data_IF_581728810851
#
_entry.id   IF_581728810851
#
_cell.length_a   1.000
_cell.length_b   1.000
_cell.length_c   1.000
_cell.angle_alpha   90.00
_cell.angle_beta   90.00
_cell.angle_gamma   90.00
#
_symmetry.space_group_name_H-M   'P 1'
#
loop_
_entity.id
_entity.type
_entity.pdbx_description
1 polymer ?
#
# COMPACT_ATOMS: atom_id res chain seq x y z
N UNK A 1 -35.28 -19.04 -18.32
CA UNK A 1 -33.97 -18.34 -18.85
C UNK A 1 -33.05 -18.35 -18.20
N UNK A 2 -31.75 -19.18 -18.50
CA UNK A 2 -30.52 -19.38 -17.72
C UNK A 2 -29.82 -18.54 -18.23
N UNK A 3 -29.63 -17.48 -17.40
CA UNK A 3 -28.27 -16.75 -17.40
C UNK A 3 -27.41 -16.53 -16.55
N UNK A 4 -25.65 -16.55 -17.18
CA UNK A 4 -24.75 -16.69 -17.09
C UNK A 4 -24.54 -15.25 -15.71
N UNK A 5 -24.50 -15.64 -14.38
CA UNK A 5 -24.28 -15.21 -13.45
C UNK A 5 -22.93 -14.40 -13.75
N UNK A 6 -22.04 -15.33 -13.53
CA UNK A 6 -20.16 -15.00 -13.33
C UNK A 6 -19.54 -15.80 -14.19
N UNK A 7 -18.77 -15.28 -14.54
CA UNK A 7 -17.76 -15.60 -15.88
C UNK A 7 -16.12 -15.53 -14.99
N UNK A 8 -15.55 -16.44 -14.50
CA UNK A 8 -14.44 -16.25 -13.58
C UNK A 8 -13.16 -16.80 -14.77
N UNK A 9 -12.21 -15.77 -15.19
CA UNK A 9 -10.89 -16.22 -15.99
C UNK A 9 -9.97 -16.43 -14.97
N UNK A 10 -9.20 -16.95 -14.49
CA UNK A 10 -7.61 -17.24 -14.02
C UNK A 10 -6.54 -17.24 -14.78
N UNK A 11 -5.44 -16.56 -14.66
CA UNK A 11 -4.51 -16.37 -15.64
C UNK A 11 -3.42 -17.06 -14.27
N UNK A 12 -2.58 -17.78 -14.93
CA UNK A 12 -1.47 -18.32 -14.26
C UNK A 12 -0.34 -17.94 -14.71
N UNK A 13 0.95 -17.09 -14.90
CA UNK A 13 2.20 -17.59 -15.19
C UNK A 13 3.19 -17.87 -13.92
N UNK A 14 3.74 -18.71 -15.00
CA UNK A 14 5.27 -19.10 -14.17
C UNK A 14 6.44 -18.37 -14.00
N UNK A 15 6.73 -17.54 -12.56
CA UNK A 15 7.56 -16.56 -12.59
C UNK A 15 8.95 -17.30 -12.41
N UNK A 16 9.63 -17.69 -13.33
CA UNK A 16 10.87 -18.59 -13.37
C UNK A 16 12.16 -17.60 -13.55
N UNK A 17 11.54 -16.16 -14.09
CA UNK A 17 12.61 -15.16 -13.59
C UNK A 17 12.38 -13.50 -13.07
N UNK A 18 13.44 -12.96 -13.25
CA UNK A 18 13.08 -11.73 -12.22
C UNK A 18 12.65 -10.99 -13.24
N UNK A 19 13.22 -11.24 -14.45
CA UNK A 19 12.38 -9.92 -15.68
C UNK A 19 10.62 -10.66 -16.53
N UNK A 20 10.63 -11.68 -15.93
CA UNK A 20 9.26 -12.40 -16.11
C UNK A 20 7.99 -11.94 -14.91
N UNK A 21 8.63 -11.96 -14.16
CA UNK A 21 7.91 -11.35 -12.80
C UNK A 21 7.68 -9.86 -12.90
N UNK A 22 8.61 -8.69 -13.30
CA UNK A 22 8.40 -7.63 -13.36
C UNK A 22 7.40 -7.27 -14.82
N UNK A 23 7.67 -7.98 -15.58
CA UNK A 23 6.47 -8.13 -17.32
C UNK A 23 4.99 -8.53 -16.39
N UNK A 24 5.03 -9.67 -15.73
CA UNK A 24 3.84 -9.75 -15.45
C UNK A 24 3.26 -8.65 -14.95
N UNK A 25 3.48 -8.20 -13.76
CA UNK A 25 3.23 -7.05 -12.58
C UNK A 25 2.56 -5.80 -13.76
N UNK A 26 3.57 -5.25 -14.88
CA UNK A 26 3.52 -4.23 -16.09
C UNK A 26 1.91 -4.96 -16.49
N UNK A 27 1.98 -5.75 -17.15
CA UNK A 27 0.64 -6.34 -17.79
C UNK A 27 -0.47 -6.45 -16.71
N UNK A 28 -0.31 -7.02 -15.19
CA UNK A 28 -1.55 -7.12 -14.42
C UNK A 28 -2.09 -5.37 -14.39
N UNK A 29 -1.07 -4.12 -13.62
CA UNK A 29 -1.67 -3.31 -13.99
C UNK A 29 -2.20 -2.60 -14.79
N UNK A 30 -1.76 -2.74 -16.05
CA UNK A 30 -2.42 -2.30 -17.64
C UNK A 30 -3.53 -3.18 -17.82
N UNK A 31 -3.53 -4.30 -17.63
CA UNK A 31 -4.60 -4.98 -17.56
C UNK A 31 -6.22 -3.96 -16.87
N UNK A 32 -5.61 -3.82 -15.59
CA UNK A 32 -6.29 -2.97 -14.36
C UNK A 32 -6.85 -1.94 -14.86
N UNK A 33 -6.15 -1.03 -15.18
CA UNK A 33 -5.90 0.17 -15.88
C UNK A 33 -7.12 0.48 -17.03
N UNK A 34 -6.93 -0.54 -18.05
CA UNK A 34 -7.98 -0.93 -19.44
C UNK A 34 -8.85 -0.86 -18.72
N UNK A 35 -9.24 -1.42 -17.76
CA UNK A 35 -10.75 -2.04 -17.13
C UNK A 35 -11.27 -1.18 -16.96
N UNK A 36 -10.77 -0.27 -15.80
CA UNK A 36 -11.50 1.02 -15.74
C UNK A 36 -11.70 2.35 -16.59
N UNK A 37 -10.33 2.42 -17.51
CA UNK A 37 -11.17 3.77 -18.17
C UNK A 37 -11.44 3.54 -19.98
N UNK A 38 -11.42 2.15 -20.36
CA UNK A 38 -11.25 1.51 -21.68
C UNK A 38 -12.45 0.86 -21.30
N UNK A 39 -13.05 0.34 -20.76
CA UNK A 39 -14.11 -0.45 -20.69
C UNK A 39 -15.45 0.13 -20.15
N UNK A 40 -16.41 -0.22 -21.21
CA UNK A 40 -17.69 0.85 -20.74
C UNK A 40 -18.70 -0.15 -21.79
N UNK A 41 -19.18 -1.41 -20.78
CA UNK A 41 -20.45 -1.75 -21.10
C UNK A 41 -22.12 -1.80 -20.01
N UNK A 42 -23.12 -1.58 -20.38
CA UNK A 42 -23.56 -0.95 -18.92
C UNK A 42 -24.53 -2.44 -18.95
N UNK A 43 -23.98 -3.92 -19.73
CA UNK A 43 -24.88 -4.80 -19.67
C UNK A 43 -23.55 -6.40 -18.84
N UNK A 44 -22.68 -5.99 -18.66
CA UNK A 44 -21.38 -6.65 -18.47
C UNK A 44 -19.89 -6.04 -17.53
N UNK A 45 -19.93 -6.19 -15.91
CA UNK A 45 -19.27 -5.68 -14.96
C UNK A 45 -17.51 -6.87 -15.28
N UNK A 46 -16.97 -5.67 -15.28
CA UNK A 46 -15.65 -6.25 -15.78
C UNK A 46 -14.78 -5.99 -14.42
N UNK A 47 -14.16 -7.03 -13.52
CA UNK A 47 -13.92 -6.89 -12.60
C UNK A 47 -12.48 -7.42 -12.53
N UNK A 48 -11.10 -7.09 -12.37
CA UNK A 48 -9.38 -7.86 -12.64
C UNK A 48 -8.93 -7.47 -11.50
N UNK A 49 -8.94 -8.67 -10.89
CA UNK A 49 -8.29 -8.66 -9.42
C UNK A 49 -6.79 -9.55 -9.02
N UNK A 50 -5.72 -8.98 -9.14
CA UNK A 50 -4.60 -9.49 -9.17
C UNK A 50 -3.86 -9.00 -7.80
N UNK A 51 -2.62 -9.88 -7.64
CA UNK A 51 -1.45 -9.27 -6.07
C UNK A 51 -1.00 -7.76 -6.33
N UNK A 52 -0.40 -7.53 -7.34
CA UNK A 52 0.14 -6.54 -7.90
C UNK A 52 -0.52 -5.09 -7.66
N UNK A 53 -2.40 -5.59 -8.04
CA UNK A 53 -3.10 -4.25 -7.80
C UNK A 53 -3.17 -4.07 -6.31
N UNK A 54 -3.47 -5.23 -5.76
CA UNK A 54 -3.40 -4.59 -4.39
C UNK A 54 -2.35 -4.08 -3.64
N UNK A 55 -1.69 -4.38 -4.02
CA UNK A 55 -0.22 -3.82 -3.57
C UNK A 55 0.11 -2.21 -3.96
N UNK A 56 -0.45 -2.17 -5.34
CA UNK A 56 -0.48 -0.72 -5.87
C UNK A 56 -1.40 0.34 -4.58
N UNK A 57 -3.05 -0.35 -4.84
CA UNK A 57 -4.09 0.33 -4.61
C UNK A 57 -3.31 0.50 -2.50
N UNK A 58 -3.46 0.12 -2.09
CA UNK A 58 -2.32 -0.40 -0.62
C UNK A 58 -1.11 0.88 -0.47
N UNK A 59 -0.35 0.81 -1.43
CA UNK A 59 0.84 1.56 -1.56
C UNK A 59 0.03 3.42 -1.97
N UNK A 60 -1.22 3.67 -2.53
CA UNK A 60 -2.08 4.38 -3.19
C UNK A 60 -2.51 4.89 -1.62
N UNK A 61 -2.93 4.28 -1.01
CA UNK A 61 -3.79 4.56 1.01
C UNK A 61 -3.21 5.54 1.29
N UNK A 62 -1.98 4.36 1.49
CA UNK A 62 -0.82 5.05 2.17
C UNK A 62 -0.10 6.48 2.14
N UNK A 63 0.36 6.56 0.47
CA UNK A 63 0.29 7.73 0.44
C UNK A 63 -0.24 9.23 0.90
N UNK A 64 -1.75 8.58 0.41
CA UNK A 64 -2.40 9.86 0.68
C UNK A 64 -3.18 9.72 2.07
N UNK A 65 -2.65 8.97 3.13
CA UNK A 65 -2.27 9.34 4.22
C UNK A 65 -1.11 10.04 5.02
N UNK A 66 0.11 10.02 4.05
CA UNK A 66 1.16 11.20 4.42
C UNK A 66 1.05 12.37 4.59
N UNK A 67 -0.10 13.08 3.88
CA UNK A 67 0.18 14.68 4.21
C UNK A 67 -0.22 14.98 5.51
N UNK A 68 -1.56 14.06 5.77
CA UNK A 68 -2.01 14.11 7.02
C UNK A 68 -0.87 14.09 8.13
N UNK A 69 -0.25 13.15 8.13
CA UNK A 69 1.00 13.47 9.33
C UNK A 69 1.76 14.12 9.03
N UNK A 70 2.10 15.17 7.92
CA UNK A 70 3.57 15.95 7.37
C UNK A 70 2.57 17.18 8.84
N UNK A 71 1.51 17.24 8.30
CA UNK A 71 0.63 18.53 8.70
C UNK A 71 0.26 18.33 10.64
N UNK A 72 0.73 17.23 10.93
CA UNK A 72 0.38 17.22 12.73
C UNK A 72 1.45 17.03 13.02
N UNK A 73 2.85 16.65 12.21
CA UNK A 73 3.93 16.91 13.06
C UNK A 73 4.64 18.52 13.11
N UNK A 74 3.63 19.07 12.12
CA UNK A 74 3.92 20.74 12.21
C UNK A 74 3.52 21.22 13.69
N UNK A 75 1.79 21.21 13.57
CA UNK A 75 0.99 21.38 14.46
C UNK A 75 1.68 21.16 15.90
N UNK A 76 2.41 20.06 16.48
CA UNK A 76 2.65 19.29 17.61
C UNK A 76 3.86 20.26 17.66
N UNK A 77 5.02 20.20 17.09
CA UNK A 77 6.22 21.01 17.11
C UNK A 77 5.88 22.62 17.41
N UNK A 78 4.81 22.82 17.00
CA UNK A 78 4.42 24.73 16.79
C UNK A 78 3.88 24.65 18.70
N UNK A 79 3.03 23.51 18.92
CA UNK A 79 2.67 24.26 19.83
C UNK A 79 3.60 23.65 21.56
N UNK A 80 4.68 22.71 21.21
CA UNK A 80 5.38 22.48 21.99
C UNK A 80 6.71 22.28 21.99
N UNK A 81 7.04 23.69 22.20
CA UNK A 81 8.13 24.27 21.70
C UNK A 81 9.26 24.05 23.29
N UNK A 82 9.50 22.91 23.46
CA UNK A 82 10.42 21.61 24.25
C UNK A 82 10.98 20.51 23.77
N UNK A 83 12.39 20.38 24.39
CA UNK A 83 12.78 18.93 23.88
C UNK A 83 12.03 17.60 24.19
N UNK A 84 11.01 17.51 24.69
CA UNK A 84 10.21 16.64 25.22
C UNK A 84 9.29 16.49 23.91
N UNK A 85 8.87 17.22 23.30
CA UNK A 85 7.72 17.09 22.32
C UNK A 85 8.32 16.81 21.46
N UNK A 86 9.64 17.20 20.93
CA UNK A 86 10.76 16.49 19.70
C UNK A 86 10.89 14.98 20.06
N UNK A 87 11.14 14.73 21.42
CA UNK A 87 11.57 13.67 21.63
C UNK A 87 10.23 12.84 21.71
N UNK A 88 9.27 12.87 22.04
CA UNK A 88 7.81 12.07 21.97
C UNK A 88 7.52 11.57 20.31
N UNK A 89 7.68 12.71 19.71
CA UNK A 89 7.42 12.43 18.39
C UNK A 89 8.56 11.76 17.24
N UNK A 90 9.90 11.87 17.60
CA UNK A 90 11.45 10.71 17.05
C UNK A 90 11.02 9.76 17.58
N UNK A 91 10.64 9.28 18.94
CA UNK A 91 10.74 8.04 19.63
C UNK A 91 10.13 6.89 18.89
N UNK A 92 8.70 7.31 18.72
CA UNK A 92 7.97 6.31 17.31
C UNK A 92 8.25 6.53 15.59
N UNK A 93 9.35 7.08 15.58
CA UNK A 93 9.75 7.33 14.37
C UNK A 93 11.01 6.37 14.34
N UNK A 94 11.68 6.40 15.06
CA UNK A 94 12.44 5.92 15.04
C UNK A 94 12.54 4.37 15.42
N UNK A 95 11.61 4.10 16.58
CA UNK A 95 11.22 2.99 16.63
C UNK A 95 10.33 1.86 15.54
N UNK A 96 10.00 2.66 14.49
CA UNK A 96 9.19 2.02 13.00
C UNK A 96 10.46 1.96 12.47
N UNK A 97 11.74 2.90 12.25
CA UNK A 97 12.37 3.22 11.24
C UNK A 97 13.89 1.49 11.91
N UNK A 98 14.09 1.70 12.80
CA UNK A 98 14.67 0.12 13.29
C UNK A 98 14.18 -1.01 12.87
N UNK A 99 12.59 -0.98 12.98
CA UNK A 99 12.04 -2.68 12.80
C UNK A 99 11.84 -2.58 11.34
N UNK A 100 11.95 -1.82 10.47
CA UNK A 100 11.35 -2.17 8.66
C UNK A 100 13.18 -2.41 8.74
N UNK A 101 14.19 -1.82 9.14
CA UNK A 101 15.25 -1.73 9.04
C UNK A 101 15.96 -2.95 9.07
N UNK A 102 15.35 -3.80 10.45
CA UNK A 102 15.71 -5.48 10.52
C UNK A 102 15.22 -5.80 10.09
N UNK A 103 13.79 -6.03 9.83
CA UNK A 103 13.02 -7.06 8.83
C UNK A 103 13.65 -7.17 7.24
N UNK A 104 14.13 -5.68 6.85
CA UNK A 104 14.63 -5.80 5.62
C UNK A 104 15.97 -6.09 5.66
N UNK A 105 16.93 -5.89 6.65
CA UNK A 105 18.37 -6.97 6.81
C UNK A 105 17.94 -8.03 6.68
N UNK A 106 16.76 -8.70 7.03
CA UNK A 106 16.97 -9.88 7.06
C UNK A 106 16.44 -11.01 5.79
N UNK A 107 15.72 -9.98 4.82
CA UNK A 107 15.93 -10.46 3.73
C UNK A 107 14.01 -10.54 3.64
N UNK A 108 13.12 -9.95 4.67
CA UNK A 108 11.58 -10.14 5.06
C UNK A 108 11.21 -9.29 3.58
N UNK A 109 10.67 -9.98 2.66
CA UNK A 109 9.61 -8.92 1.66
C UNK A 109 8.60 -8.09 3.00
N UNK A 110 8.70 -6.26 2.73
CA UNK A 110 8.55 -6.00 3.30
C UNK A 110 6.92 -5.80 2.33
N UNK A 111 5.85 -6.19 2.92
CA UNK A 111 4.66 -6.47 2.44
C UNK A 111 3.98 -5.14 2.24
N UNK A 112 2.57 -4.67 1.42
CA UNK A 112 2.15 -3.58 0.94
C UNK A 112 1.58 -3.20 2.72
N UNK A 113 0.54 -4.43 3.52
CA UNK A 113 0.30 -3.80 4.99
C UNK A 113 1.37 -3.81 5.83
N UNK A 114 2.70 -3.53 5.99
CA UNK A 114 3.36 -2.94 6.34
C UNK A 114 3.53 -1.72 6.56
N UNK A 115 3.07 -0.79 5.55
CA UNK A 115 2.97 0.81 5.09
C UNK A 115 1.43 1.04 5.94
N UNK A 116 0.96 0.16 6.84
CA UNK A 116 -0.07 0.82 7.87
C UNK A 116 0.27 0.72 8.84
N UNK A 117 1.03 0.03 9.27
CA UNK A 117 1.64 -0.19 10.77
C UNK A 117 2.52 0.76 11.34
N UNK A 118 2.83 2.07 10.48
CA UNK A 118 3.61 2.83 11.05
C UNK A 118 2.37 4.19 11.81
N UNK A 119 1.38 3.84 11.16
CA UNK A 119 0.04 5.08 11.50
C UNK A 119 -0.29 4.62 12.30
N UNK A 120 -0.64 2.86 12.35
CA UNK A 120 -0.66 2.37 13.95
C UNK A 120 -0.03 2.49 15.43
N UNK A 121 1.10 2.09 15.23
CA UNK A 121 2.17 3.14 15.93
C UNK A 121 2.42 4.44 16.72
N UNK A 122 2.17 5.00 15.76
CA UNK A 122 2.08 6.78 15.84
C UNK A 122 0.84 6.86 16.56
N UNK A 123 0.02 6.51 16.85
CA UNK A 123 -1.36 6.92 17.23
C UNK A 123 -1.59 6.63 18.70
N UNK A 124 -0.88 5.01 18.60
CA UNK A 124 -0.83 4.29 20.28
C UNK A 124 0.32 5.16 20.66
N UNK A 125 1.41 5.58 20.17
CA UNK A 125 3.04 5.65 20.89
C UNK A 125 2.94 7.26 21.32
N UNK A 126 1.81 8.28 20.50
CA UNK A 126 2.06 9.41 21.20
C UNK A 126 0.63 9.43 22.50
N UNK A 127 -0.54 8.69 22.29
CA UNK A 127 -1.15 8.30 23.28
C UNK A 127 -0.35 8.27 24.93
#
# INVERSE_FOLDING_TARGET
MEYVKVILIIFRGDKGTKQREEQFAKWEIAAYDWSLKQYRSPLIELQVVGTEILDMEMIRDGRRMTPFFAAEYNEFNLLILSLVGIGATLCPIVAITSTYGIISAMGCRVNSFMLVMPFLIMGIGVE
#
